data_IF_944562293621
#
_entry.id   IF_944562293621
#
_cell.length_a   1.000
_cell.length_b   1.000
_cell.length_c   1.000
_cell.angle_alpha   90.00
_cell.angle_beta   90.00
_cell.angle_gamma   90.00
#
_symmetry.space_group_name_H-M   'P 1'
#
loop_
_entity.id
_entity.type
_entity.pdbx_description
1 polymer ?
#
# COMPACT_ATOMS: atom_id res chain seq x y z
N UNK A 1 2.37 20.69 -6.00
CA UNK A 1 3.48 21.86 -5.42
C UNK A 1 3.19 22.59 -4.65
N UNK A 2 4.11 22.67 -3.75
CA UNK A 2 4.68 23.41 -2.83
C UNK A 2 4.21 24.72 -2.49
N UNK A 3 3.49 25.63 -1.66
CA UNK A 3 3.44 26.77 -1.23
C UNK A 3 3.42 27.52 0.09
N UNK A 4 4.32 28.40 0.32
CA UNK A 4 4.05 28.50 2.07
C UNK A 4 4.56 27.27 2.79
N UNK A 5 5.50 26.34 2.26
CA UNK A 5 5.66 25.21 3.56
C UNK A 5 4.72 24.43 3.31
N UNK A 6 3.52 24.95 2.46
CA UNK A 6 2.27 23.42 2.29
C UNK A 6 1.70 23.30 1.57
N UNK A 7 1.30 21.82 1.24
CA UNK A 7 0.96 21.66 -0.24
C UNK A 7 -0.38 22.15 -1.09
N UNK A 8 -0.03 22.86 -2.07
CA UNK A 8 -0.90 23.12 -2.53
C UNK A 8 -1.51 22.68 -4.19
N UNK A 9 -2.92 22.17 -4.56
CA UNK A 9 -2.76 21.11 -5.79
C UNK A 9 -2.87 21.99 -7.06
N UNK A 10 -2.11 20.84 -7.86
CA UNK A 10 -2.44 20.85 -8.88
C UNK A 10 -3.38 20.75 -9.83
N UNK A 11 -4.14 22.26 -10.42
CA UNK A 11 -4.69 22.17 -10.93
C UNK A 11 -4.96 21.50 -12.48
N UNK A 12 -6.34 20.36 -12.16
CA UNK A 12 -6.36 19.38 -13.05
C UNK A 12 -7.97 18.90 -13.12
N UNK A 13 -8.51 20.39 -12.76
CA UNK A 13 -10.27 20.12 -12.42
C UNK A 13 -10.83 20.18 -11.23
N UNK A 14 -10.14 20.27 -10.36
CA UNK A 14 -10.56 19.52 -8.79
C UNK A 14 -9.65 20.79 -8.02
N UNK A 15 -10.02 21.87 -7.77
CA UNK A 15 -8.97 22.61 -6.73
C UNK A 15 -9.34 22.17 -5.59
N UNK A 16 -8.59 21.07 -4.32
CA UNK A 16 -8.48 20.80 -3.06
C UNK A 16 -7.74 21.82 -2.58
N UNK A 17 -8.38 22.62 -1.52
CA UNK A 17 -7.29 23.30 -1.13
C UNK A 17 -7.19 23.23 0.20
N UNK A 18 -8.06 22.19 0.97
CA UNK A 18 -8.03 22.04 3.09
C UNK A 18 -6.81 21.04 2.99
N UNK A 19 -6.41 21.22 4.27
CA UNK A 19 -5.37 21.05 4.90
C UNK A 19 -5.80 20.36 6.02
N UNK A 20 -5.05 19.68 6.33
CA UNK A 20 -5.15 18.36 7.64
C UNK A 20 -5.13 19.33 9.02
N UNK A 21 -4.85 20.77 9.04
CA UNK A 21 -4.69 21.32 9.83
C UNK A 21 -6.70 22.35 9.94
N UNK A 22 -7.27 21.80 8.36
CA UNK A 22 -9.01 22.59 8.81
C UNK A 22 -9.86 21.19 9.30
N UNK A 23 -9.28 20.15 9.62
CA UNK A 23 -9.54 19.13 10.28
C UNK A 23 -10.07 19.31 11.98
N UNK A 24 -10.75 18.60 12.82
CA UNK A 24 -10.67 19.37 13.65
C UNK A 24 -9.44 18.10 14.71
N UNK A 25 -9.27 18.53 16.37
CA UNK A 25 -8.22 18.41 17.02
C UNK A 25 -7.97 16.50 16.66
N UNK A 26 -9.43 15.66 16.91
CA UNK A 26 -9.22 14.27 17.39
C UNK A 26 -8.62 13.77 15.81
N UNK A 27 -9.09 14.15 15.12
CA UNK A 27 -8.71 13.59 13.51
C UNK A 27 -7.20 13.82 13.07
N UNK A 28 -6.57 15.12 13.59
CA UNK A 28 -4.83 15.50 13.23
C UNK A 28 -4.33 14.56 14.17
N UNK A 29 -4.79 14.22 15.57
CA UNK A 29 -3.75 13.83 16.28
C UNK A 29 -4.00 12.43 15.94
N UNK A 30 -5.33 11.40 15.75
CA UNK A 30 -5.66 10.22 15.10
C UNK A 30 -4.34 10.22 13.21
N UNK A 31 -4.34 10.94 12.46
CA UNK A 31 -3.67 10.80 11.52
C UNK A 31 -2.10 10.17 12.02
N UNK A 32 -1.92 11.73 12.48
CA UNK A 32 -0.39 12.25 13.16
C UNK A 32 -0.13 10.74 13.62
N UNK A 33 -0.91 10.15 14.40
CA UNK A 33 -0.25 8.99 15.29
C UNK A 33 0.02 7.63 14.55
N UNK A 34 -0.88 7.50 13.39
CA UNK A 34 -1.23 6.72 12.35
C UNK A 34 -0.02 6.81 11.42
N UNK A 35 0.31 8.14 10.85
CA UNK A 35 2.17 8.30 9.83
C UNK A 35 3.04 8.02 11.35
N UNK A 36 2.93 8.53 12.38
CA UNK A 36 4.24 8.30 13.24
C UNK A 36 4.16 5.84 13.69
N UNK A 37 3.16 5.24 13.36
CA UNK A 37 3.32 4.29 13.96
C UNK A 37 4.12 3.25 12.24
N UNK A 38 2.99 4.03 11.24
CA UNK A 38 2.79 3.51 10.05
C UNK A 38 4.15 3.45 9.22
N UNK A 39 4.76 4.47 9.58
CA UNK A 39 5.74 4.94 8.05
C UNK A 39 7.39 5.26 8.79
N UNK A 40 8.12 4.89 8.40
CA UNK A 40 9.67 4.72 8.52
C UNK A 40 9.89 5.36 7.47
N UNK A 41 10.99 6.90 7.41
CA UNK A 41 12.16 7.05 6.14
C UNK A 41 12.65 5.65 5.83
N UNK A 42 13.10 6.07 4.84
CA UNK A 42 13.74 4.86 4.25
C UNK A 42 14.86 5.95 2.83
N UNK A 43 15.73 5.25 2.48
CA UNK A 43 16.64 6.13 1.44
C UNK A 43 15.77 5.59 -0.28
N UNK A 44 15.32 4.32 -0.72
CA UNK A 44 14.63 4.04 -1.49
C UNK A 44 13.10 5.33 -1.55
N UNK A 45 12.61 5.19 -2.49
CA UNK A 45 11.08 5.62 -2.95
C UNK A 45 10.52 4.10 -3.02
N UNK A 46 9.66 4.71 -2.00
CA UNK A 46 8.21 3.65 -1.91
C UNK A 46 7.78 3.28 -2.92
N UNK A 47 7.98 2.00 -3.93
CA UNK A 47 7.40 1.88 -5.34
C UNK A 47 5.88 1.13 -5.30
N UNK A 48 5.24 1.69 -6.03
CA UNK A 48 4.02 1.10 -6.69
C UNK A 48 3.43 2.01 -5.66
N UNK A 49 3.22 2.59 -4.29
CA UNK A 49 2.30 3.81 -4.08
C UNK A 49 2.77 5.57 -4.40
N UNK A 50 1.44 6.19 -4.04
CA UNK A 50 1.94 7.46 -3.81
C UNK A 50 0.91 7.81 -2.87
N UNK A 51 1.26 9.42 -2.45
CA UNK A 51 0.41 9.98 -1.69
C UNK A 51 -1.40 9.92 -1.45
N UNK A 52 -1.97 9.50 -2.72
CA UNK A 52 -3.11 9.13 -3.02
C UNK A 52 -3.65 7.67 -2.70
N UNK A 53 -2.69 6.66 -3.09
CA UNK A 53 -2.79 5.68 -2.57
C UNK A 53 -2.47 4.79 -0.77
N UNK A 54 -1.53 5.84 -0.25
CA UNK A 54 -1.34 5.77 0.76
C UNK A 54 -2.63 6.64 1.81
N UNK A 55 -3.15 7.52 1.26
CA UNK A 55 -4.25 7.98 1.91
C UNK A 55 -5.57 6.92 2.24
N UNK A 56 -5.48 5.97 1.33
CA UNK A 56 -6.46 4.77 1.09
C UNK A 56 -6.54 3.96 2.22
N UNK A 57 -4.63 3.65 2.25
CA UNK A 57 -4.57 2.89 3.42
C UNK A 57 -5.13 3.28 4.48
N UNK A 58 -4.30 4.69 5.34
CA UNK A 58 -4.85 5.21 6.59
C UNK A 58 -6.46 5.00 6.45
N UNK A 59 -7.13 5.72 5.77
CA UNK A 59 -9.08 5.19 5.55
C UNK A 59 -9.44 3.80 5.82
N UNK A 60 -8.67 3.09 4.96
CA UNK A 60 -8.94 1.58 5.68
C UNK A 60 -8.30 1.09 7.03
N UNK A 61 -7.20 1.60 7.54
CA UNK A 61 -7.01 1.91 9.01
C UNK A 61 -7.63 1.98 10.16
N UNK A 62 -8.02 3.28 9.58
CA UNK A 62 -8.64 4.21 10.78
C UNK A 62 -10.07 4.57 10.62
N UNK A 63 -10.73 4.19 9.47
CA UNK A 63 -12.04 4.96 8.84
C UNK A 63 -11.80 6.49 8.66
N UNK A 64 -10.79 7.00 8.94
CA UNK A 64 -10.89 8.57 8.38
C UNK A 64 -10.80 9.04 7.08
N UNK A 65 -11.57 9.59 6.75
CA UNK A 65 -11.45 10.12 5.12
C UNK A 65 -10.87 10.91 4.94
N UNK A 66 -9.34 11.05 4.24
CA UNK A 66 -8.98 12.27 3.42
C UNK A 66 -9.06 12.89 2.27
N UNK A 67 -8.59 13.89 1.98
CA UNK A 67 -8.59 14.27 0.14
C UNK A 67 -6.89 14.08 0.45
N UNK A 68 -6.57 14.13 -0.95
CA UNK A 68 -4.84 14.19 -1.47
C UNK A 68 -4.34 15.13 -0.61
N UNK A 69 -4.69 16.43 -0.49
CA UNK A 69 -3.85 17.31 -0.52
C UNK A 69 -4.14 17.15 0.99
N UNK A 70 -5.31 17.12 1.86
CA UNK A 70 -5.16 16.72 3.80
C UNK A 70 -3.78 16.04 3.95
N UNK A 71 -4.04 14.33 3.07
CA UNK A 71 -2.86 13.50 3.06
C UNK A 71 -1.72 14.29 2.57
N UNK A 72 -1.54 15.36 2.08
CA UNK A 72 0.03 15.46 1.55
C UNK A 72 0.68 16.31 2.65
N UNK A 73 0.13 16.98 3.43
CA UNK A 73 -0.25 17.99 4.45
C UNK A 73 0.21 17.18 5.80
N UNK A 74 -0.29 16.41 5.96
CA UNK A 74 -0.11 15.42 7.22
C UNK A 74 1.37 15.25 7.41
N UNK A 75 1.62 14.60 6.07
CA UNK A 75 2.72 13.85 5.68
C UNK A 75 3.40 14.54 6.00
N UNK A 76 3.98 16.06 5.19
CA UNK A 76 4.98 17.18 5.45
C UNK A 76 5.13 17.63 6.94
N UNK A 77 4.05 17.83 7.50
CA UNK A 77 3.78 18.19 9.78
C UNK A 77 4.72 17.42 9.66
N UNK A 78 4.55 16.14 9.65
CA UNK A 78 5.29 14.40 10.13
C UNK A 78 6.52 14.47 10.30
N UNK A 79 7.52 15.99 8.68
CA UNK A 79 8.60 15.62 8.23
C UNK A 79 9.05 14.82 7.00
N UNK A 80 7.90 14.03 6.77
CA UNK A 80 8.35 13.84 4.93
C UNK A 80 7.68 14.56 3.99
N UNK A 81 9.19 14.76 3.42
CA UNK A 81 9.07 15.65 1.98
C UNK A 81 8.81 14.58 0.63
N UNK A 82 7.86 15.08 -0.33
CA UNK A 82 7.69 14.77 -1.60
C UNK A 82 9.21 14.37 -1.71
N UNK A 83 9.15 13.54 -3.15
CA UNK A 83 10.21 13.44 -3.97
C UNK A 83 10.19 14.91 -5.07
N UNK A 84 8.94 14.60 -5.80
CA UNK A 84 8.67 16.16 -7.01
C UNK A 84 7.57 16.61 -5.99
N UNK A 85 7.64 17.99 -5.66
CA UNK A 85 6.57 18.47 -5.37
C UNK A 85 5.23 19.08 -6.23
N UNK A 86 6.18 18.75 -7.81
CA UNK A 86 5.00 19.06 -8.81
C UNK A 86 4.18 18.10 -9.43
N UNK A 87 4.46 16.45 -8.73
CA UNK A 87 3.77 15.45 -9.35
C UNK A 87 2.17 15.75 -8.41
N UNK A 88 0.88 15.63 -8.92
CA UNK A 88 -0.32 15.71 -8.64
C UNK A 88 -0.08 13.90 -7.59
N UNK A 89 -0.31 13.40 -7.59
CA UNK A 89 0.28 12.28 -6.95
C UNK A 89 1.59 12.30 -6.09
N UNK A 90 1.95 12.14 -5.23
CA UNK A 90 3.66 12.62 -4.70
C UNK A 90 4.11 11.11 -3.86
N UNK A 91 5.14 10.71 -4.39
CA UNK A 91 6.16 9.59 -4.10
C UNK A 91 7.03 10.47 -2.97
N UNK A 92 7.04 9.47 -1.83
CA UNK A 92 7.93 9.39 -0.98
C UNK A 92 9.20 8.17 -0.74
N UNK A 93 10.33 8.68 0.07
CA UNK A 93 11.13 8.10 0.54
C UNK A 93 10.72 7.61 1.78
N UNK A 94 10.06 6.46 1.73
CA UNK A 94 9.58 6.30 2.90
C UNK A 94 9.21 4.46 2.55
N UNK A 95 9.02 3.80 4.01
CA UNK A 95 9.36 2.28 4.32
C UNK A 95 7.43 2.37 5.27
N UNK A 96 6.49 1.42 4.64
CA UNK A 96 5.74 1.05 5.61
C UNK A 96 5.89 -0.10 6.92
N UNK A 97 5.86 0.34 8.06
CA UNK A 97 5.90 -0.53 8.89
C UNK A 97 5.63 -2.13 8.91
N UNK A 98 4.47 -2.29 8.21
CA UNK A 98 4.30 -3.65 8.47
C UNK A 98 4.99 -4.14 6.90
N UNK A 99 5.65 -3.64 6.32
CA UNK A 99 6.22 -4.37 5.21
C UNK A 99 7.82 -4.34 5.65
N UNK A 100 8.30 -3.95 6.89
CA UNK A 100 9.47 -4.27 7.78
C UNK A 100 9.05 -5.23 8.77
N UNK A 101 8.05 -5.43 9.14
CA UNK A 101 7.50 -6.68 10.17
C UNK A 101 7.22 -8.24 9.44
N UNK A 102 6.43 -8.26 8.37
CA UNK A 102 6.39 -8.73 7.63
C UNK A 102 7.58 -9.85 7.48
N UNK A 103 7.71 -10.84 7.91
CA UNK A 103 8.74 -12.12 7.12
C UNK A 103 8.32 -12.34 6.18
N UNK A 104 8.43 -12.91 4.79
CA UNK A 104 7.26 -13.33 3.72
C UNK A 104 7.20 -14.50 4.43
N UNK A 105 6.18 -15.19 4.16
CA UNK A 105 6.14 -17.03 4.39
C UNK A 105 6.92 -17.82 3.52
N UNK A 106 7.25 -18.94 3.59
CA UNK A 106 8.15 -19.64 2.95
C UNK A 106 7.36 -20.09 1.67
N UNK A 107 5.69 -19.63 1.43
CA UNK A 107 5.13 -20.18 0.32
C UNK A 107 5.51 -18.70 -0.86
N UNK A 108 5.26 -17.28 -0.37
CA UNK A 108 5.41 -16.30 -0.82
C UNK A 108 6.71 -16.47 -1.33
N UNK A 109 7.69 -16.50 -0.68
CA UNK A 109 9.42 -16.66 -1.48
C UNK A 109 9.45 -17.67 -2.60
N UNK A 110 8.96 -18.80 -2.11
CA UNK A 110 8.98 -19.53 -3.15
C UNK A 110 7.94 -19.70 -4.11
N UNK A 111 6.98 -19.18 -4.49
CA UNK A 111 6.02 -18.77 -5.10
C UNK A 111 6.14 -17.53 -6.63
N UNK A 112 7.65 -17.23 -5.79
CA UNK A 112 8.03 -15.88 -6.95
C UNK A 112 8.62 -16.22 -7.90
N UNK A 113 9.37 -17.54 -7.74
CA UNK A 113 9.79 -18.12 -8.82
C UNK A 113 8.87 -18.32 -10.50
N UNK A 114 7.53 -18.17 -9.81
CA UNK A 114 6.61 -18.55 -11.12
C UNK A 114 6.62 -17.38 -12.06
N UNK A 115 6.70 -16.12 -11.63
CA UNK A 115 6.71 -14.77 -12.00
C UNK A 115 6.95 -14.61 -13.40
N UNK A 116 7.89 -15.44 -14.19
CA UNK A 116 7.98 -15.54 -15.40
C UNK A 116 7.15 -16.72 -16.32
N UNK A 117 6.84 -17.45 -15.60
CA UNK A 117 6.08 -18.21 -16.71
C UNK A 117 4.43 -18.11 -16.98
N UNK A 118 4.52 -18.30 -18.55
CA UNK A 118 3.30 -18.20 -19.45
C UNK A 118 1.97 -19.26 -18.59
N UNK A 119 1.61 -18.91 -17.38
CA UNK A 119 0.74 -19.66 -17.16
C UNK A 119 -0.12 -19.58 -16.05
N UNK A 120 -1.67 -19.19 -15.96
CA UNK A 120 -2.53 -19.22 -14.86
C UNK A 120 -1.71 -18.84 -13.41
N UNK A 121 -1.14 -19.73 -13.14
CA UNK A 121 -0.35 -19.58 -11.76
C UNK A 121 0.78 -18.50 -12.15
N UNK A 122 1.28 -18.11 -13.11
CA UNK A 122 2.35 -17.15 -13.25
C UNK A 122 1.65 -15.64 -13.22
N UNK A 123 0.33 -15.95 -14.07
CA UNK A 123 -0.29 -14.71 -13.99
C UNK A 123 -0.92 -14.23 -12.28
N UNK A 124 -1.27 -15.25 -11.68
CA UNK A 124 -1.92 -15.13 -10.52
C UNK A 124 -0.36 -14.61 -9.35
N UNK A 125 0.72 -15.11 -9.44
CA UNK A 125 2.12 -14.65 -8.84
C UNK A 125 2.36 -13.05 -9.41
N UNK A 126 2.26 -12.61 -10.92
CA UNK A 126 2.32 -11.36 -11.02
C UNK A 126 1.21 -10.19 -10.34
N UNK A 127 0.44 -11.02 -10.51
CA UNK A 127 -1.40 -9.63 -9.76
C UNK A 127 -0.31 -10.22 -7.75
N UNK A 128 -0.52 -10.84 -7.56
CA UNK A 128 0.52 -11.63 -6.20
C UNK A 128 1.25 -10.31 -5.90
N UNK A 129 2.19 -10.02 -6.82
CA UNK A 129 3.69 -9.37 -6.64
C UNK A 129 2.83 -7.41 -6.59
N UNK A 130 1.97 -7.65 -7.32
CA UNK A 130 1.58 -6.61 -7.76
C UNK A 130 0.61 -5.81 -6.59
N UNK A 131 0.23 -6.54 -6.38
CA UNK A 131 -0.98 -6.72 -5.05
C UNK A 131 -0.63 -6.02 -3.98
N UNK A 132 -0.35 -4.98 -3.27
CA UNK A 132 0.49 -4.10 -1.90
C UNK A 132 -1.16 -4.75 -0.61
N UNK A 133 -1.51 -5.16 -0.57
CA UNK A 133 -2.51 -5.51 0.24
C UNK A 133 -2.68 -7.39 0.50
N UNK A 134 -1.72 -7.77 -0.13
CA UNK A 134 -1.53 -9.34 -0.20
C UNK A 134 -1.15 -9.68 1.27
N UNK A 135 -1.60 -10.72 1.24
CA UNK A 135 -1.27 -11.03 3.25
C UNK A 135 0.29 -11.91 3.05
N UNK A 136 1.70 -10.98 2.73
CA UNK A 136 2.70 -12.26 2.42
C UNK A 136 3.29 -12.99 3.59
N UNK A 137 3.07 -12.89 5.00
CA UNK A 137 3.46 -13.42 5.95
C UNK A 137 2.08 -14.40 6.03
N UNK A 138 0.96 -14.39 5.12
CA UNK A 138 0.01 -15.48 5.90
C UNK A 138 0.19 -17.02 5.37
N UNK A 139 -0.75 -17.70 6.04
CA UNK A 139 -0.64 -19.21 5.54
C UNK A 139 -2.05 -19.38 4.65
N UNK A 140 -2.09 -20.81 4.16
CA UNK A 140 -3.33 -20.61 3.04
C UNK A 140 -4.59 -20.54 2.92
N UNK A 141 -5.09 -20.64 4.40
CA UNK A 141 -6.35 -20.44 4.51
C UNK A 141 -6.55 -18.73 4.71
N UNK A 142 -5.87 -18.02 5.11
CA UNK A 142 -5.89 -16.41 5.52
C UNK A 142 -5.50 -15.85 3.76
N UNK A 143 -4.86 -16.22 2.72
CA UNK A 143 -4.61 -16.03 1.66
C UNK A 143 -6.25 -16.80 1.03
N UNK A 144 -6.51 -17.53 1.00
CA UNK A 144 -7.81 -17.83 0.44
C UNK A 144 -8.72 -17.27 1.14
N UNK A 145 -8.96 -16.82 1.88
CA UNK A 145 -9.87 -15.85 2.34
C UNK A 145 -10.04 -14.38 1.82
N UNK A 146 -8.56 -13.98 2.02
CA UNK A 146 -8.43 -13.20 1.19
C UNK A 146 -8.85 -12.57 -0.32
N UNK A 147 -8.56 -13.60 -0.71
CA UNK A 147 -8.76 -13.32 -2.37
C UNK A 147 -9.97 -13.39 -2.55
N UNK A 148 -10.71 -14.31 -1.77
CA UNK A 148 -12.30 -14.12 -1.68
C UNK A 148 -13.07 -13.44 -1.52
N UNK A 149 -12.43 -12.17 -0.42
CA UNK A 149 -12.42 -10.97 -0.02
C UNK A 149 -12.86 -9.24 -1.13
N UNK A 150 -11.57 -10.08 -1.70
CA UNK A 150 -11.35 -9.08 -3.10
C UNK A 150 -11.76 -9.07 -4.24
N UNK A 151 -12.86 -10.36 -4.21
CA UNK A 151 -13.39 -11.09 -5.41
C UNK A 151 -12.37 -11.08 -6.75
N UNK A 152 -11.55 -12.18 -6.52
CA UNK A 152 -10.78 -12.50 -7.21
C UNK A 152 -11.51 -13.65 -8.19
N UNK A 153 -11.27 -13.83 -9.19
CA UNK A 153 -12.39 -15.13 -10.37
C UNK A 153 -11.50 -16.03 -9.57
N UNK A 154 -12.28 -17.29 -10.40
CA UNK A 154 -12.54 -18.49 -10.08
C UNK A 154 -11.36 -18.72 -10.43
N UNK A 155 -10.50 -18.25 -11.61
CA UNK A 155 -9.37 -18.57 -12.41
C UNK A 155 -8.31 -18.48 -11.72
N UNK A 156 -8.27 -17.20 -10.60
CA UNK A 156 -7.01 -16.71 -9.55
C UNK A 156 -6.87 -17.89 -8.23
N UNK A 157 -8.17 -18.16 -7.80
CA UNK A 157 -8.31 -18.74 -7.16
C UNK A 157 -7.54 -20.53 -7.35
N UNK A 158 -8.48 -20.56 -8.40
CA UNK A 158 -7.68 -22.15 -8.89
C UNK A 158 -6.36 -22.16 -9.38
N UNK A 159 -5.70 -21.31 -9.51
CA UNK A 159 -4.34 -20.93 -9.55
C UNK A 159 -3.54 -21.08 -8.05
N UNK A 160 -4.00 -20.49 -7.31
CA UNK A 160 -3.65 -20.18 -6.10
C UNK A 160 -3.78 -21.83 -5.25
N UNK A 161 -4.30 -22.28 -5.42
CA UNK A 161 -4.71 -23.81 -5.12
C UNK A 161 -3.92 -24.50 -5.51
N UNK A 162 -3.52 -24.58 -6.94
CA UNK A 162 -2.49 -25.23 -7.42
C UNK A 162 -1.46 -25.04 -7.18
N UNK A 163 -0.60 -23.80 -7.09
CA UNK A 163 0.55 -23.21 -6.34
C UNK A 163 0.62 -23.70 -4.99
N UNK A 164 -0.48 -23.62 -4.35
CA UNK A 164 -0.31 -24.22 -2.53
C UNK A 164 0.36 -25.62 -2.58
N UNK A 165 -0.66 -26.48 -3.69
CA UNK A 165 -0.44 -28.20 -3.66
C UNK A 165 1.28 -28.34 -4.16
N UNK A 166 1.66 -27.83 -5.42
CA UNK A 166 3.15 -27.63 -5.62
C UNK A 166 4.00 -27.42 -4.57
N UNK A 167 3.61 -26.65 -3.86
CA UNK A 167 4.80 -25.80 -3.02
C UNK A 167 4.69 -27.37 -1.34
N UNK A 168 3.31 -27.75 -0.76
CA UNK A 168 3.65 -28.16 -0.20
C UNK A 168 4.38 -30.02 -0.65
N UNK A 169 3.66 -30.34 -1.63
CA UNK A 169 4.73 -31.55 -2.05
C UNK A 169 6.03 -31.84 -1.49
N UNK A 170 6.72 -30.00 -2.51
CA UNK A 170 8.15 -29.76 -2.24
C UNK A 170 8.80 -29.87 -1.10
N UNK A 171 7.51 -29.47 -0.08
CA UNK A 171 8.42 -28.97 1.36
C UNK A 171 7.91 -30.23 2.48
N UNK A 172 7.32 -31.57 1.87
CA UNK A 172 7.18 -32.68 2.61
C UNK A 172 7.77 -33.68 2.25
#
# INVERSE_FOLDING_TARGET
MIRNNRPYPIENGYIDETLITDKNEETIAAVSEWIKNNIRPAKKILQGRTSYGMKHILEHDTGIYLTNNEFKDAMMLAGYNPVSPNELNWRYRIVLTRELNENPSPFFIWAKQWKKEASPCGDFVRDMLHDFNFPTAAEHTVILNYLRRIGACCGAIKAFEELWRVYERKNN
#
